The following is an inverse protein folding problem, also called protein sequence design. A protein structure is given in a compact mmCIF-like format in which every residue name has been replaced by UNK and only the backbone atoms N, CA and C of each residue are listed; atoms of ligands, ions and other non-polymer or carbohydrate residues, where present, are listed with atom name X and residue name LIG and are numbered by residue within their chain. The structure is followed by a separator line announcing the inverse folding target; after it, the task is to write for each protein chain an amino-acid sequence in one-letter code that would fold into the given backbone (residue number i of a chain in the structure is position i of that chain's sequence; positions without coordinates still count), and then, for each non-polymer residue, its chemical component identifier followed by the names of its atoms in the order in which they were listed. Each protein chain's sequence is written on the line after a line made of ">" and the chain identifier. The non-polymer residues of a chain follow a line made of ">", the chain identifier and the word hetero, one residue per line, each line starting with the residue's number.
data_IF_768418534380
#
_entry.id   IF_768418534380
#
_cell.length_a   1.000
_cell.length_b   1.000
_cell.length_c   1.000
_cell.angle_alpha   90.00
_cell.angle_beta   90.00
_cell.angle_gamma   90.00
#
_symmetry.space_group_name_H-M   'P 1'
#
loop_
_entity.id
_entity.type
_entity.pdbx_description
1 polymer ?
#
# COMPACT_ATOMS: atom_id res chain seq x y z
N UNK A 1 11.74 21.75 17.36
CA UNK A 1 10.83 21.37 16.29
C UNK A 1 10.44 19.93 16.54
N UNK A 2 8.95 19.24 16.92
CA UNK A 2 8.94 18.35 17.60
C UNK A 2 8.07 17.52 15.98
N UNK A 3 8.70 16.31 15.74
CA UNK A 3 8.98 15.31 14.85
C UNK A 3 7.44 14.58 15.10
N UNK A 4 6.77 15.47 14.23
CA UNK A 4 4.97 14.70 13.85
C UNK A 4 5.38 13.56 13.31
N UNK A 5 5.57 12.63 14.41
CA UNK A 5 5.68 11.17 13.89
C UNK A 5 4.67 10.68 13.20
N UNK A 6 3.07 11.21 13.23
CA UNK A 6 1.98 10.21 12.76
C UNK A 6 2.12 10.80 10.97
N UNK A 7 2.51 11.74 10.55
CA UNK A 7 2.68 12.08 9.38
C UNK A 7 3.79 11.48 8.13
N UNK A 8 4.40 11.12 9.43
CA UNK A 8 5.69 10.73 8.45
C UNK A 8 5.96 9.42 8.15
N UNK A 9 5.51 8.30 8.96
CA UNK A 9 5.71 7.15 9.16
C UNK A 9 4.18 6.15 8.24
N UNK A 10 3.99 6.46 7.27
CA UNK A 10 2.77 6.26 6.74
C UNK A 10 3.34 5.55 5.66
N UNK A 11 4.47 5.71 5.18
CA UNK A 11 5.05 4.66 4.38
C UNK A 11 5.38 3.25 4.35
N UNK A 12 4.79 2.40 3.63
CA UNK A 12 4.70 1.15 4.00
C UNK A 12 5.84 0.62 2.78
N UNK A 13 7.04 -0.39 3.37
CA UNK A 13 7.86 -0.56 1.87
C UNK A 13 8.05 -2.35 1.95
N UNK A 14 7.98 -2.59 0.65
CA UNK A 14 7.72 -4.07 0.46
C UNK A 14 6.64 -4.42 0.35
N UNK A 15 6.52 -5.88 -0.93
CA UNK A 15 5.45 -6.31 -1.34
C UNK A 15 4.80 -7.08 0.28
N UNK A 16 5.35 -7.74 1.10
CA UNK A 16 5.40 -8.58 2.70
C UNK A 16 4.69 -7.82 3.09
N UNK A 17 5.20 -6.34 3.08
CA UNK A 17 4.61 -5.39 4.29
C UNK A 17 3.28 -4.66 3.98
N UNK A 18 2.90 -4.63 2.49
CA UNK A 18 2.03 -4.00 2.04
C UNK A 18 0.87 -5.22 2.11
N UNK A 19 1.62 -6.45 2.00
CA UNK A 19 0.37 -7.71 2.08
C UNK A 19 -0.27 -7.82 3.24
N UNK A 20 0.76 -6.95 4.36
CA UNK A 20 0.34 -7.44 5.83
C UNK A 20 -1.02 -6.50 6.27
N UNK A 21 -0.83 -4.95 5.51
CA UNK A 21 -1.60 -4.02 5.62
C UNK A 21 -2.93 -4.48 4.99
N UNK A 22 -3.15 -5.32 3.77
CA UNK A 22 -4.58 -5.41 3.34
C UNK A 22 -4.56 -7.00 3.71
N UNK A 23 -4.45 -7.64 4.41
CA UNK A 23 -4.07 -8.93 4.65
C UNK A 23 -4.31 -10.10 3.58
N UNK A 24 -3.26 -10.11 2.74
CA UNK A 24 -2.74 -10.45 1.41
C UNK A 24 -1.61 -11.18 1.22
N UNK A 25 -0.80 -12.59 1.09
CA UNK A 25 0.32 -12.53 0.66
C UNK A 25 0.88 -11.47 -0.69
N UNK A 26 2.47 -11.83 -0.74
CA UNK A 26 3.46 -10.99 -1.56
C UNK A 26 2.67 -10.93 -3.25
N UNK A 27 2.31 -12.57 -3.47
CA UNK A 27 1.71 -12.92 -4.52
C UNK A 27 0.68 -12.22 -5.32
N UNK A 28 -0.20 -12.23 -4.30
CA UNK A 28 -1.36 -11.61 -4.41
C UNK A 28 -1.49 -9.90 -4.47
N UNK A 29 -0.60 -9.50 -4.03
CA UNK A 29 0.00 -7.95 -4.08
C UNK A 29 0.27 -7.55 -5.21
N UNK A 30 1.17 -8.34 -5.99
CA UNK A 30 1.55 -8.59 -7.36
C UNK A 30 0.43 -8.89 -8.36
N UNK A 31 -0.01 -9.57 -8.25
CA UNK A 31 -1.28 -9.74 -8.94
C UNK A 31 -2.14 -8.41 -9.34
N UNK A 32 -2.78 -7.50 -7.76
CA UNK A 32 -2.98 -6.75 -7.92
C UNK A 32 -2.23 -5.26 -8.50
N UNK A 33 -1.21 -5.06 -8.03
CA UNK A 33 -0.79 -4.25 -9.08
C UNK A 33 -0.72 -4.61 -10.58
N UNK A 34 -0.60 -5.43 -11.53
CA UNK A 34 -0.40 -6.03 -12.48
C UNK A 34 -2.01 -5.71 -12.93
N UNK A 35 -3.00 -6.06 -11.94
CA UNK A 35 -4.52 -6.09 -12.58
C UNK A 35 -5.57 -5.19 -12.30
N UNK A 36 -4.87 -3.88 -11.60
CA UNK A 36 -5.55 -2.57 -11.50
C UNK A 36 -4.83 -1.87 -11.27
N UNK A 37 -4.72 -1.17 -12.19
CA UNK A 37 -3.82 0.11 -12.73
C UNK A 37 -4.43 1.24 -11.46
N UNK A 38 -5.38 1.73 -10.72
CA UNK A 38 -5.49 2.25 -9.73
C UNK A 38 -5.05 1.67 -8.12
N UNK A 39 -4.55 0.52 -8.21
CA UNK A 39 -4.02 -0.04 -6.91
C UNK A 39 -2.96 0.94 -6.62
N UNK A 40 -3.05 1.67 -5.18
CA UNK A 40 -2.10 2.79 -4.50
C UNK A 40 -1.02 2.34 -4.24
N UNK A 41 0.36 2.16 -5.25
CA UNK A 41 1.61 1.34 -4.84
C UNK A 41 2.02 2.43 -6.08
N UNK A 42 3.41 2.23 -5.45
CA UNK A 42 4.48 2.96 -6.42
C UNK A 42 5.34 2.32 -6.42
N UNK A 43 5.85 1.85 -8.08
CA UNK A 43 7.48 0.86 -8.11
C UNK A 43 8.26 2.21 -8.20
N UNK A 44 9.44 1.76 -7.34
CA UNK A 44 10.59 2.67 -7.17
C UNK A 44 12.36 1.32 -7.05
N UNK A 45 13.39 2.24 -7.10
CA UNK A 45 14.44 1.28 -7.24
C UNK A 45 14.50 0.68 -6.21
N UNK A 46 14.41 -0.54 -6.28
CA UNK A 46 14.32 -2.01 -5.37
C UNK A 46 13.87 -2.30 -4.84
N UNK A 47 11.58 -1.93 -5.39
CA UNK A 47 10.96 -2.61 -5.12
C UNK A 47 9.25 -1.76 -5.14
N UNK A 48 8.60 -1.56 -4.35
CA UNK A 48 7.48 -1.06 -4.27
C UNK A 48 6.94 -0.41 -2.95
N UNK A 49 6.62 0.88 -2.92
CA UNK A 49 6.22 1.24 -1.84
C UNK A 49 4.73 1.75 -2.04
N UNK A 50 3.99 1.88 -0.88
CA UNK A 50 2.72 2.39 -0.77
C UNK A 50 2.20 3.43 0.59
N UNK A 51 1.34 4.12 0.31
CA UNK A 51 0.86 4.82 1.72
C UNK A 51 0.23 3.77 2.40
N UNK A 52 -0.34 3.75 3.75
CA UNK A 52 -1.23 2.52 4.64
C UNK A 52 -2.35 3.25 4.32
N UNK A 53 -2.66 4.56 4.33
CA UNK A 53 -3.93 5.19 4.20
C UNK A 53 -4.30 5.10 2.95
N UNK A 54 -3.58 5.33 1.81
CA UNK A 54 -3.76 5.08 0.53
C UNK A 54 -5.03 3.98 0.75
N UNK A 55 -3.42 2.70 0.77
CA UNK A 55 -4.32 1.27 0.72
C UNK A 55 -5.54 0.64 1.26
N UNK A 56 -6.07 1.45 2.66
CA UNK A 56 -6.62 1.07 3.66
C UNK A 56 -8.35 2.09 2.65
N UNK A 57 -7.92 3.65 2.55
CA UNK A 57 -9.00 4.12 1.74
C UNK A 57 -9.15 3.54 0.31
N UNK A 58 -8.63 3.08 -1.19
CA UNK A 58 -8.94 2.09 -1.63
C UNK A 58 -9.24 1.09 -1.12
N UNK A 59 -9.39 0.21 -0.28
CA UNK A 59 -10.16 -1.16 0.15
C UNK A 59 -11.87 -0.71 0.80
N UNK A 60 -11.83 0.39 1.49
CA UNK A 60 -13.18 1.04 1.53
C UNK A 60 -13.47 1.28 0.65
N UNK A 61 -13.41 1.88 -0.45
CA UNK A 61 -14.00 2.33 -2.18
C UNK A 61 -14.33 1.09 -2.69
N UNK A 62 -13.75 0.46 -2.42
CA UNK A 62 -14.00 -0.87 -3.53
C UNK A 62 -14.84 -1.83 -2.66
N UNK A 63 -15.25 -1.57 -1.28
CA UNK A 63 -16.14 -2.68 -0.71
C UNK A 63 -17.63 -1.62 -0.51
N UNK A 64 -17.33 -0.65 -0.92
CA UNK A 64 -18.73 0.74 -1.40
C UNK A 64 -19.43 0.41 -2.38
N UNK A 65 -18.69 -0.12 -3.61
CA UNK A 65 -18.70 0.02 -5.33
C UNK A 65 -19.46 -1.15 -5.52
#
# INVERSE_FOLDING_TARGET
>A
MAIKQDEDHDIVWTLEAIGKVINRDKRAVEYLIDRYADFPVKKVAGGYVASRKALLAYLLEKEAA
#
